data_IF_932830740035
#
_entry.id   IF_932830740035
#
_cell.length_a   1.000
_cell.length_b   1.000
_cell.length_c   1.000
_cell.angle_alpha   90.00
_cell.angle_beta   90.00
_cell.angle_gamma   90.00
#
_symmetry.space_group_name_H-M   'P 1'
#
loop_
_entity.id
_entity.type
_entity.pdbx_description
1 polymer ?
#
# COMPACT_ATOMS: atom_id res chain seq x y z
N UNK A 1 10.44 -9.36 -14.26
CA UNK A 1 11.05 -8.24 -13.48
C UNK A 1 11.12 -9.06 -11.78
N UNK A 2 12.07 -9.22 -11.09
CA UNK A 2 12.24 -9.57 -9.55
C UNK A 2 11.82 -8.87 -8.09
N UNK A 3 11.49 -9.17 -7.35
CA UNK A 3 11.08 -8.25 -6.54
C UNK A 3 11.95 -7.33 -6.04
N UNK A 4 13.94 -7.63 -6.42
CA UNK A 4 14.10 -6.39 -6.20
C UNK A 4 14.42 -5.36 -7.22
N UNK A 5 14.23 -5.49 -8.61
CA UNK A 5 13.81 -4.58 -9.53
C UNK A 5 12.93 -3.82 -9.54
N UNK A 6 11.39 -4.32 -9.09
CA UNK A 6 10.09 -3.17 -8.29
C UNK A 6 10.48 -2.23 -7.84
N UNK A 7 11.11 -2.62 -6.34
CA UNK A 7 11.95 -1.83 -5.29
C UNK A 7 12.60 -1.00 -5.80
N UNK A 8 13.61 -1.33 -6.63
CA UNK A 8 14.13 -0.43 -7.22
C UNK A 8 13.91 0.79 -8.09
N UNK A 9 12.51 0.17 -8.77
CA UNK A 9 12.29 0.96 -9.58
C UNK A 9 11.34 1.95 -9.12
N UNK A 10 10.62 1.27 -8.01
CA UNK A 10 10.03 2.46 -7.10
C UNK A 10 10.94 3.66 -6.58
N UNK A 11 12.04 3.17 -5.98
CA UNK A 11 13.04 4.04 -5.39
C UNK A 11 13.52 4.91 -6.68
N UNK A 12 13.81 4.74 -8.12
CA UNK A 12 13.90 5.06 -9.47
C UNK A 12 13.03 6.58 -9.26
N UNK A 13 11.71 6.17 -9.43
CA UNK A 13 10.85 6.87 -9.37
C UNK A 13 10.57 7.99 -7.97
N UNK A 14 11.46 8.01 -7.59
CA UNK A 14 11.81 9.12 -6.81
C UNK A 14 10.75 8.79 -5.39
N UNK A 15 10.22 7.75 -5.18
CA UNK A 15 9.73 7.13 -3.68
C UNK A 15 10.10 7.25 -3.10
N UNK A 16 9.99 8.10 -1.09
CA UNK A 16 10.33 6.97 -0.28
C UNK A 16 9.07 6.42 0.30
N UNK A 17 9.66 5.18 0.98
CA UNK A 17 8.27 4.34 2.02
C UNK A 17 8.72 3.29 1.80
N UNK A 18 7.40 2.29 1.96
CA UNK A 18 7.68 0.68 1.57
C UNK A 18 6.96 0.10 0.58
N UNK A 19 6.80 -1.29 0.43
CA UNK A 19 6.81 -2.07 -0.97
C UNK A 19 6.37 -3.51 -0.81
N UNK A 20 5.23 -3.68 -0.70
CA UNK A 20 4.99 -5.64 -0.70
C UNK A 20 4.52 -5.83 -1.49
N UNK A 21 5.45 -7.15 -2.13
CA UNK A 21 4.97 -7.69 -3.42
C UNK A 21 4.52 -9.10 -3.27
N UNK A 22 3.13 -9.64 -3.26
CA UNK A 22 2.51 -11.15 -3.00
C UNK A 22 2.99 -11.50 -4.05
N UNK A 23 3.42 -12.45 -4.56
CA UNK A 23 2.95 -13.40 -5.46
C UNK A 23 2.29 -14.87 -4.98
N UNK A 24 1.80 -16.20 -6.37
CA UNK A 24 1.96 -17.48 -5.50
C UNK A 24 2.08 -18.52 -4.62
N UNK A 25 3.64 -18.12 -4.48
CA UNK A 25 4.41 -18.99 -3.45
C UNK A 25 5.41 -18.26 -2.22
N UNK A 26 5.40 -16.64 -2.48
CA UNK A 26 6.32 -16.27 -1.92
C UNK A 26 5.34 -14.37 -1.37
N UNK A 27 5.86 -13.68 0.08
CA UNK A 27 5.33 -12.64 0.06
C UNK A 27 7.12 -12.14 0.41
N UNK A 28 6.89 -10.30 -0.30
CA UNK A 28 8.29 -10.01 -0.22
C UNK A 28 8.03 -8.24 0.19
N UNK A 29 8.62 -7.98 0.93
CA UNK A 29 8.25 -6.48 2.11
C UNK A 29 9.61 -5.67 1.53
N UNK A 30 9.75 -5.25 1.40
CA UNK A 30 10.92 -3.85 1.14
C UNK A 30 10.33 -2.80 1.96
N UNK A 31 11.04 -2.20 2.73
CA UNK A 31 10.66 -0.52 2.79
C UNK A 31 12.26 0.09 3.21
N UNK A 32 12.25 1.48 3.24
CA UNK A 32 13.17 2.60 3.24
C UNK A 32 13.54 2.32 5.07
N UNK A 33 14.26 2.67 5.64
CA UNK A 33 14.68 2.86 6.71
C UNK A 33 14.06 4.07 7.59
N UNK A 34 13.07 3.85 8.81
CA UNK A 34 12.71 4.62 9.41
C UNK A 34 11.08 4.58 9.11
N UNK A 35 10.38 3.94 8.29
CA UNK A 35 9.47 3.66 7.72
C UNK A 35 8.88 2.02 8.16
N UNK A 36 7.73 2.47 9.23
CA UNK A 36 6.80 0.85 9.79
C UNK A 36 5.75 0.51 9.08
N UNK A 37 5.57 0.68 8.07
CA UNK A 37 4.35 0.36 7.34
C UNK A 37 3.68 -1.10 7.25
N UNK A 38 4.14 -2.14 7.61
CA UNK A 38 4.47 -3.43 7.62
C UNK A 38 2.45 -3.68 7.87
N UNK A 39 2.17 -3.53 9.06
CA UNK A 39 0.79 -3.55 9.24
C UNK A 39 0.06 -2.72 8.53
N UNK A 40 0.17 -1.68 7.60
CA UNK A 40 -0.49 -1.42 7.03
C UNK A 40 -0.77 -2.19 5.64
N UNK A 41 0.19 -2.95 5.14
CA UNK A 41 0.58 -3.65 3.93
C UNK A 41 -0.12 -5.57 4.30
N UNK A 42 -0.01 -5.38 5.74
CA UNK A 42 -0.62 -6.96 6.06
C UNK A 42 -2.37 -6.45 6.12
N UNK A 43 -2.79 -5.23 6.51
CA UNK A 43 -4.28 -5.40 6.83
C UNK A 43 -4.55 -5.42 5.22
N UNK A 44 -3.87 -4.49 3.88
CA UNK A 44 -4.49 -4.16 2.78
C UNK A 44 -4.58 -5.56 2.48
N UNK A 45 -3.79 -6.35 2.56
CA UNK A 45 -3.50 -7.76 1.77
C UNK A 45 -4.30 -8.64 2.32
N UNK A 46 -4.90 -8.70 3.61
CA UNK A 46 -5.82 -9.51 4.01
C UNK A 46 -7.47 -8.83 3.38
N UNK A 47 -7.67 -7.72 3.44
CA UNK A 47 -9.00 -7.54 2.47
C UNK A 47 -9.41 -8.29 1.57
N UNK A 48 -8.10 -8.37 0.35
CA UNK A 48 -8.47 -9.19 -0.98
C UNK A 48 -7.44 -10.30 -1.11
N UNK A 49 -7.47 -11.71 -1.32
CA UNK A 49 -5.97 -12.36 -1.40
C UNK A 49 -5.78 -12.67 -2.79
N UNK A 50 -6.44 -12.27 -3.69
CA UNK A 50 -5.90 -11.78 -5.22
C UNK A 50 -4.67 -10.41 -5.16
N UNK A 51 -4.76 -9.60 -4.16
CA UNK A 51 -4.18 -8.36 -4.35
C UNK A 51 -2.09 -9.17 -4.34
N UNK A 52 -1.43 -8.62 -5.15
CA UNK A 52 -0.20 -8.41 -5.79
C UNK A 52 0.27 -7.45 -5.44
N UNK A 53 -0.30 -6.32 -4.97
CA UNK A 53 0.66 -5.87 -4.19
C UNK A 53 0.37 -4.13 -3.30
N UNK A 54 1.36 -3.48 -2.46
CA UNK A 54 0.75 -3.14 -1.91
C UNK A 54 1.94 -1.79 -1.73
N UNK A 55 1.98 -0.32 -2.02
CA UNK A 55 3.03 0.04 -1.71
C UNK A 55 2.63 1.55 -0.84
N UNK A 56 3.41 1.89 -0.15
CA UNK A 56 3.02 2.76 1.03
C UNK A 56 4.10 4.07 0.45
N UNK A 57 3.43 5.15 0.30
CA UNK A 57 4.70 6.52 -0.48
C UNK A 57 4.47 7.34 0.38
N UNK A 58 5.23 7.88 1.27
CA UNK A 58 5.45 8.88 2.15
C UNK A 58 6.32 10.08 1.59
N UNK A 59 6.78 9.91 0.68
CA UNK A 59 7.21 11.26 0.09
C UNK A 59 7.29 10.65 -1.46
N UNK A 60 7.60 12.02 -2.44
CA UNK A 60 7.67 11.82 -3.81
C UNK A 60 6.15 11.22 -4.70
N UNK A 61 5.22 11.30 -4.08
CA UNK A 61 3.86 10.63 -4.64
C UNK A 61 3.64 12.05 -6.12
N UNK A 62 3.46 11.48 -7.20
CA UNK A 62 3.22 12.47 -8.04
C UNK A 62 1.87 12.59 -8.72
N UNK A 63 1.04 11.48 -8.02
CA UNK A 63 -0.75 11.78 -8.51
C UNK A 63 -1.17 12.88 -8.31
N UNK A 64 -2.48 12.67 -8.66
CA UNK A 64 -3.71 13.59 -8.22
C UNK A 64 -3.30 13.75 -6.61
N UNK A 65 -3.52 14.80 -5.82
CA UNK A 65 -3.80 14.61 -4.06
C UNK A 65 -5.57 14.63 -4.07
N UNK A 66 -6.54 14.28 -5.15
CA UNK A 66 -7.63 14.10 -4.69
C UNK A 66 -7.82 12.42 -4.44
N UNK A 67 -7.71 11.80 -3.34
CA UNK A 67 -8.14 11.12 -3.00
C UNK A 67 -8.25 10.32 -1.08
N UNK A 68 -8.95 9.19 -1.59
CA UNK A 68 -9.66 9.12 0.01
C UNK A 68 -8.90 9.41 1.19
N UNK A 69 -9.20 9.94 2.28
CA UNK A 69 -8.51 9.92 3.15
C UNK A 69 -9.05 8.96 4.06
N UNK A 70 -8.24 7.44 4.68
CA UNK A 70 -8.55 6.88 5.97
C UNK A 70 -7.88 7.06 6.80
N UNK A 71 -8.01 7.16 8.56
CA UNK A 71 -7.61 7.23 9.35
C UNK A 71 -7.27 5.93 9.90
N UNK A 72 -6.49 5.18 10.20
CA UNK A 72 -5.76 4.03 10.07
C UNK A 72 -5.11 4.39 12.02
N UNK A 73 -5.46 3.74 13.24
CA UNK A 73 -5.31 3.96 14.60
C UNK A 73 -4.34 2.24 14.85
N UNK A 74 -3.98 2.37 16.12
CA UNK A 74 -2.88 1.63 16.60
C UNK A 74 -3.35 0.18 16.40
N UNK A 75 -4.85 -0.12 16.52
CA UNK A 75 -5.55 -1.10 16.94
C UNK A 75 -5.75 -1.84 15.19
N UNK A 76 -4.88 -3.48 14.77
CA UNK A 76 -4.64 -3.69 13.99
C UNK A 76 -6.67 -4.35 13.47
N UNK A 77 -6.90 -4.64 14.55
CA UNK A 77 -8.39 -4.79 14.60
C UNK A 77 -9.74 -3.94 13.82
N UNK A 78 -9.14 -2.83 14.21
CA UNK A 78 -10.41 -1.56 13.90
C UNK A 78 -9.57 -1.22 12.88
N UNK A 79 -8.10 -1.26 12.15
CA UNK A 79 -7.68 -0.93 10.78
C UNK A 79 -8.21 -1.57 9.73
N UNK A 80 -8.51 -3.22 9.75
CA UNK A 80 -9.23 -4.05 9.02
C UNK A 80 -10.96 -3.84 9.08
N UNK A 81 -11.65 -3.37 10.04
CA UNK A 81 -12.93 -2.55 9.50
C UNK A 81 -13.01 -1.70 9.28
N UNK A 82 -11.69 -0.54 9.27
CA UNK A 82 -11.82 0.40 8.56
C UNK A 82 -12.15 0.31 7.24
N UNK A 83 -10.73 -0.23 7.06
CA UNK A 83 -10.19 -0.76 5.20
C UNK A 83 -11.51 -1.66 4.42
N UNK A 84 -12.34 -2.56 5.24
CA UNK A 84 -13.38 -3.48 4.85
C UNK A 84 -14.55 -2.69 4.60
N UNK A 85 -14.51 -1.65 5.49
CA UNK A 85 -15.99 -0.61 5.07
C UNK A 85 -15.35 0.39 4.21
N UNK A 86 -14.35 0.68 4.21
CA UNK A 86 -13.93 1.76 2.80
C UNK A 86 -13.86 0.93 1.33
N UNK A 87 -13.67 -0.59 1.43
CA UNK A 87 -13.70 -1.07 0.17
C UNK A 87 -15.33 -1.53 -0.23
N UNK A 88 -15.78 -1.15 0.83
CA UNK A 88 -17.68 -1.18 0.34
C UNK A 88 -17.84 -0.26 -0.15
N UNK A 89 -17.68 1.45 0.14
CA UNK A 89 -17.89 2.66 -0.36
C UNK A 89 -17.15 2.73 -1.52
N UNK A 90 -16.16 1.79 -1.92
CA UNK A 90 -15.70 1.70 -2.77
C UNK A 90 -14.33 1.93 -3.53
N UNK A 91 -13.53 1.59 -2.31
CA UNK A 91 -11.88 1.95 -2.22
C UNK A 91 -11.47 0.76 -2.85
N UNK A 92 -12.03 -0.08 -3.20
CA UNK A 92 -11.60 -1.60 -4.29
C UNK A 92 -11.64 -0.93 -5.71
N UNK A 93 -12.19 0.12 -5.60
CA UNK A 93 -12.24 0.45 -7.23
C UNK A 93 -11.05 1.56 -7.50
N UNK A 94 -11.05 2.25 -6.72
CA UNK A 94 -9.77 3.39 -6.41
C UNK A 94 -8.53 2.75 -6.49
N UNK A 95 -8.36 1.50 -5.20
CA UNK A 95 -7.12 1.15 -4.90
C UNK A 95 -5.88 2.30 -4.52
N UNK A 96 -6.56 2.64 -3.87
CA UNK A 96 -5.72 3.82 -3.24
C UNK A 96 -6.22 4.84 -2.49
N UNK A 97 -5.73 4.93 -1.04
CA UNK A 97 -6.31 6.17 -0.15
C UNK A 97 -4.85 6.63 -0.01
N UNK A 98 -5.10 7.83 1.04
CA UNK A 98 -4.03 8.51 2.19
C UNK A 98 -4.21 8.18 3.51
N UNK A 99 -3.00 7.74 3.94
CA UNK A 99 -3.51 7.39 6.01
C UNK A 99 -3.46 8.89 6.00
N UNK A 100 -4.42 9.10 7.34
CA UNK A 100 -4.57 10.90 7.85
C UNK A 100 -3.16 10.81 8.53
N UNK A 101 -3.27 9.92 9.73
CA UNK A 101 -2.14 10.51 10.48
C UNK A 101 -0.75 10.18 10.02
N UNK A 102 -0.64 9.71 8.97
CA UNK A 102 1.25 10.09 8.41
C UNK A 102 1.51 10.71 7.01
N UNK A 103 -0.10 10.72 6.55
CA UNK A 103 0.01 11.31 5.10
C UNK A 103 0.45 10.74 3.94
N UNK A 104 0.78 9.31 4.55
CA UNK A 104 1.43 8.70 3.33
C UNK A 104 0.20 7.90 2.39
N UNK A 105 0.79 7.84 0.99
CA UNK A 105 -0.15 7.66 0.18
C UNK A 105 -0.55 5.87 0.06
N UNK A 106 -0.82 5.24 0.26
CA UNK A 106 -1.08 3.55 0.05
C UNK A 106 -2.00 3.45 -1.24
N UNK A 107 -1.13 2.80 -1.77
CA UNK A 107 -1.85 2.12 -3.62
C UNK A 107 -1.52 0.70 -3.59
N UNK A 108 -2.64 -0.03 -3.72
CA UNK A 108 -2.61 -1.12 -4.28
C UNK A 108 -3.28 -1.90 -5.17
N UNK A 109 -2.96 -3.58 -5.50
CA UNK A 109 -3.67 -3.97 -6.64
C UNK A 109 -3.44 -5.55 -7.43
N UNK A 110 -3.62 -5.80 -8.34
CA UNK A 110 -4.13 -7.16 -8.90
C UNK A 110 -3.02 -7.08 -10.25
N UNK A 111 -2.09 -5.89 -10.54
CA UNK A 111 -1.18 -5.93 -11.70
C UNK A 111 0.04 -5.81 -11.39
N UNK A 112 1.66 -6.81 -11.14
CA UNK A 112 2.40 -6.04 -10.82
C UNK A 112 3.19 -5.06 -11.86
N UNK A 113 2.40 -4.98 -12.87
CA UNK A 113 2.95 -3.51 -13.91
C UNK A 113 3.06 -2.26 -13.42
N UNK A 114 1.43 -1.92 -12.31
CA UNK A 114 1.61 -0.77 -11.87
C UNK A 114 2.58 -0.07 -10.67
N UNK A 115 3.59 -1.01 -10.69
CA UNK A 115 4.77 -1.18 -10.14
C UNK A 115 6.27 -0.78 -10.77
#
# INVERSE_FOLDING_TARGET
MTVGQKWLKFKQDGYCGSLTIRNRSEQSFESDPGYNDKHIHDAVLEMDPEYTYVKVIHEGYKGSLDIPTIGLGYDATQNQDTLDNAILEGLAHLRIFREANTGAIVQFGYKLEDI
#
